data_IF_105927201517
#
_entry.id   IF_105927201517
#
_cell.length_a   1.000
_cell.length_b   1.000
_cell.length_c   1.000
_cell.angle_alpha   90.00
_cell.angle_beta   90.00
_cell.angle_gamma   90.00
#
_symmetry.space_group_name_H-M   'P 1'
#
loop_
_entity.id
_entity.type
_entity.pdbx_description
1 polymer ?
#
# COMPACT_ATOMS: atom_id res chain seq x y z
N UNK A 1 -13.88 -0.60 14.03
CA UNK A 1 -13.06 0.28 14.81
C UNK A 1 -11.80 -0.11 14.23
N UNK A 2 -10.80 1.31 13.67
CA UNK A 2 -9.76 1.29 13.31
C UNK A 2 -9.27 2.32 14.43
N UNK A 3 -7.89 2.64 14.63
CA UNK A 3 -6.77 3.23 15.26
C UNK A 3 -6.74 4.71 14.50
N UNK A 4 -6.49 5.77 15.07
CA UNK A 4 -6.06 6.81 14.65
C UNK A 4 -4.54 6.45 13.36
N UNK A 5 -3.73 5.90 14.27
CA UNK A 5 -2.79 5.11 13.49
C UNK A 5 -2.51 4.80 12.04
N UNK A 6 -3.55 3.48 12.18
CA UNK A 6 -4.31 2.78 11.29
C UNK A 6 -4.82 3.82 9.77
N UNK A 7 -5.53 4.94 10.04
CA UNK A 7 -6.14 5.77 9.57
C UNK A 7 -5.55 6.70 8.79
N UNK A 8 -4.37 7.14 9.70
CA UNK A 8 -3.19 7.38 8.83
C UNK A 8 -2.76 6.99 7.84
N UNK A 9 -2.14 5.73 8.09
CA UNK A 9 -1.51 4.38 7.18
C UNK A 9 -2.76 4.52 5.79
N UNK A 10 -3.80 4.33 6.09
CA UNK A 10 -4.51 4.15 5.22
C UNK A 10 -4.40 5.29 4.12
N UNK A 11 -4.23 7.14 4.68
CA UNK A 11 -4.43 8.14 4.00
C UNK A 11 -2.84 8.23 3.66
N UNK A 12 -2.09 7.76 3.87
CA UNK A 12 -0.62 7.65 3.38
C UNK A 12 -0.49 7.26 2.09
N UNK A 13 -1.01 5.93 1.92
CA UNK A 13 -1.01 5.22 1.15
C UNK A 13 -2.16 5.64 -0.35
N UNK A 14 -3.18 6.13 -0.08
CA UNK A 14 -4.37 7.34 -1.05
C UNK A 14 -3.41 8.15 -1.88
N UNK A 15 -2.50 8.73 -1.33
CA UNK A 15 -2.18 9.69 -1.78
C UNK A 15 -1.19 9.25 -2.50
N UNK A 16 -0.35 8.10 -2.56
CA UNK A 16 1.04 7.65 -3.44
C UNK A 16 0.64 6.48 -4.46
N UNK A 17 -1.40 6.37 -4.21
CA UNK A 17 -1.81 5.27 -5.10
C UNK A 17 -1.42 5.33 -6.72
N UNK A 18 -1.51 6.68 -6.88
CA UNK A 18 -1.27 6.91 -8.22
C UNK A 18 -0.72 6.29 -9.16
N UNK A 19 0.99 6.76 -8.18
CA UNK A 19 2.55 6.62 -8.59
C UNK A 19 2.88 5.28 -8.24
N UNK A 20 1.96 4.04 -6.91
CA UNK A 20 2.20 2.61 -6.89
C UNK A 20 1.44 1.70 -7.78
N UNK A 21 0.49 2.54 -8.98
CA UNK A 21 -0.48 2.15 -9.97
C UNK A 21 0.77 2.04 -11.03
N UNK A 22 1.25 3.37 -11.44
CA UNK A 22 2.21 3.36 -11.99
C UNK A 22 3.36 2.07 -12.03
N UNK A 23 3.81 1.99 -10.78
CA UNK A 23 5.06 1.06 -10.95
C UNK A 23 4.74 -0.45 -11.60
N UNK A 24 3.52 -0.52 -11.67
CA UNK A 24 2.53 -1.45 -12.28
C UNK A 24 2.93 -1.85 -13.81
N UNK A 25 3.27 -0.49 -14.67
CA UNK A 25 2.45 -0.22 -15.84
C UNK A 25 4.31 0.25 -16.87
N UNK A 26 5.55 0.54 -15.79
CA UNK A 26 6.82 1.38 -16.52
C UNK A 26 7.07 0.51 -16.95
N UNK A 27 8.16 0.61 -17.67
CA UNK A 27 8.94 -0.54 -18.49
C UNK A 27 10.26 0.15 -18.23
N UNK A 28 10.55 1.31 -18.35
CA UNK A 28 11.69 2.12 -18.02
C UNK A 28 12.32 2.23 -16.81
N UNK A 29 13.67 1.46 -17.27
CA UNK A 29 14.23 1.20 -15.63
C UNK A 29 14.38 2.02 -14.51
N UNK A 30 14.66 3.26 -15.32
CA UNK A 30 15.13 4.76 -14.64
C UNK A 30 14.11 5.47 -14.75
N UNK A 31 12.73 5.54 -15.32
CA UNK A 31 11.50 5.65 -14.87
C UNK A 31 11.32 5.18 -13.22
N UNK A 32 11.25 3.75 -13.50
CA UNK A 32 10.95 2.77 -12.53
C UNK A 32 11.38 3.22 -10.96
N UNK A 33 13.04 3.72 -11.06
CA UNK A 33 13.95 4.10 -10.08
C UNK A 33 12.96 5.48 -9.41
N UNK A 34 13.15 6.23 -9.80
CA UNK A 34 12.41 7.38 -9.85
C UNK A 34 10.98 7.83 -9.41
N UNK A 35 10.00 6.48 -9.58
CA UNK A 35 8.78 6.33 -9.27
C UNK A 35 9.50 5.56 -7.69
N UNK A 36 9.71 4.62 -8.20
CA UNK A 36 10.37 4.52 -6.25
C UNK A 36 10.50 5.40 -5.13
N UNK A 37 11.39 6.08 -5.93
CA UNK A 37 12.35 7.19 -4.89
C UNK A 37 11.05 8.16 -4.28
N UNK A 38 9.72 8.16 -5.10
CA UNK A 38 8.87 9.09 -4.95
C UNK A 38 7.93 8.44 -3.67
N UNK A 39 7.74 7.43 -3.60
CA UNK A 39 6.92 6.44 -2.61
C UNK A 39 7.45 5.41 -1.29
N UNK A 40 8.77 5.38 -1.59
CA UNK A 40 8.96 4.34 -0.69
C UNK A 40 9.49 4.72 0.82
N UNK A 41 9.63 6.54 0.88
CA UNK A 41 8.86 6.96 2.07
C UNK A 41 7.62 6.98 2.59
N UNK A 42 6.52 7.31 2.23
CA UNK A 42 5.12 7.08 2.28
C UNK A 42 5.24 5.43 2.33
N UNK A 43 5.20 4.29 1.72
CA UNK A 43 5.25 3.08 2.16
C UNK A 43 5.97 2.87 3.39
N UNK A 44 7.10 3.22 3.95
CA UNK A 44 7.88 3.13 5.16
C UNK A 44 7.14 3.68 5.74
N UNK A 45 6.44 4.86 6.02
CA UNK A 45 5.74 5.83 7.35
C UNK A 45 4.41 4.27 7.59
N UNK A 46 3.55 4.67 6.46
CA UNK A 46 2.38 3.67 6.23
C UNK A 46 2.97 2.43 7.29
N UNK A 47 4.33 1.38 7.33
CA UNK A 47 4.26 0.44 7.63
C UNK A 47 4.70 0.63 9.06
N UNK A 48 5.06 1.58 9.31
CA UNK A 48 5.16 1.77 10.93
C UNK A 48 3.86 2.30 11.64
N UNK A 49 3.28 3.11 10.73
CA UNK A 49 1.54 3.52 11.41
C UNK A 49 0.73 2.25 11.91
N UNK A 50 0.92 1.13 10.55
CA UNK A 50 0.45 0.00 10.50
C UNK A 50 0.71 -0.76 11.70
N UNK A 51 1.95 -1.02 12.08
CA UNK A 51 2.44 -1.65 12.92
C UNK A 51 1.99 -1.38 14.22
N UNK A 52 1.96 -0.20 14.87
CA UNK A 52 1.08 0.51 15.95
C UNK A 52 -0.10 0.45 16.23
N UNK A 53 -0.83 0.76 14.88
CA UNK A 53 -2.33 0.84 15.28
C UNK A 53 -3.01 -0.20 15.07
N UNK A 54 -4.13 0.01 15.62
CA UNK A 54 -5.28 -1.79 14.99
C UNK A 54 -6.33 -1.15 14.13
N UNK A 55 -6.32 -1.84 13.14
CA UNK A 55 -7.35 -1.94 12.07
C UNK A 55 -7.90 -3.19 11.33
N UNK A 56 -8.45 -3.41 10.70
CA UNK A 56 -9.03 -5.08 9.27
C UNK A 56 -7.48 -5.17 8.57
N UNK A 57 -7.57 -6.42 8.88
CA UNK A 57 -6.35 -6.78 7.56
C UNK A 57 -4.95 -6.37 8.11
N UNK A 58 -4.83 -5.98 9.38
CA UNK A 58 -2.98 -5.29 9.74
C UNK A 58 -2.67 -5.96 9.76
N UNK A 59 -2.45 -7.62 10.08
CA UNK A 59 -1.03 -8.54 9.84
C UNK A 59 -0.96 -8.70 8.43
N UNK A 60 -1.52 -8.40 7.65
CA UNK A 60 -1.67 -8.82 5.89
C UNK A 60 -1.04 -7.71 4.99
N UNK A 61 -1.36 -6.60 5.61
CA UNK A 61 -0.65 -5.07 5.13
C UNK A 61 0.22 -5.21 5.73
N UNK A 62 0.66 -5.35 6.95
CA UNK A 62 1.87 -4.89 7.47
C UNK A 62 2.95 -6.16 6.78
N UNK A 63 2.46 -6.80 6.49
CA UNK A 63 3.41 -8.41 5.96
C UNK A 63 3.54 -7.46 4.43
N UNK A 64 2.84 -7.26 3.62
CA UNK A 64 3.03 -6.60 2.15
C UNK A 64 3.77 -5.46 2.58
N UNK A 65 3.54 -4.46 3.04
CA UNK A 65 4.63 -3.38 3.37
C UNK A 65 6.05 -3.33 3.77
N UNK A 66 6.04 -4.50 4.38
CA UNK A 66 7.77 -5.08 4.97
C UNK A 66 7.97 -5.45 3.97
N UNK A 67 7.63 -6.27 2.85
CA UNK A 67 8.18 -6.70 1.82
C UNK A 67 8.42 -5.63 0.60
N UNK A 68 7.42 -4.40 0.41
CA UNK A 68 7.42 -3.82 -0.89
C UNK A 68 9.15 -2.91 -0.06
N UNK A 69 8.89 -2.41 0.73
CA UNK A 69 9.73 -1.53 1.16
C UNK A 69 11.47 -2.74 1.06
N UNK A 70 11.33 -3.78 1.32
CA UNK A 70 12.69 -4.68 1.28
C UNK A 70 13.21 -4.39 -0.50
N UNK A 71 11.99 -4.52 -0.80
CA UNK A 71 11.77 -5.10 -2.55
C UNK A 71 12.42 -3.41 -2.95
N UNK A 72 11.65 -2.10 -2.79
CA UNK A 72 11.76 -0.81 -3.20
C UNK A 72 13.51 -0.22 -2.95
N UNK A 73 13.98 -0.54 -1.56
CA UNK A 73 15.66 -0.55 -1.60
C UNK A 73 16.48 -1.42 -1.97
N UNK A 74 16.09 -2.56 -2.78
CA UNK A 74 16.89 -3.47 -3.28
C UNK A 74 17.07 -3.38 -4.61
N UNK A 75 15.64 -3.35 -5.10
CA UNK A 75 15.77 -3.08 -6.83
C UNK A 75 16.18 -4.34 -7.41
N UNK A 76 16.38 -5.32 -6.80
CA UNK A 76 16.96 -6.45 -7.96
C UNK A 76 15.80 -7.24 -8.55
N UNK A 77 14.78 -7.64 -7.81
CA UNK A 77 13.66 -8.11 -8.88
C UNK A 77 12.03 -7.39 -8.80
N UNK A 78 12.37 -6.93 -10.13
CA UNK A 78 11.35 -5.95 -10.34
C UNK A 78 9.79 -6.47 -10.30
N UNK A 79 9.78 -7.76 -10.80
CA UNK A 79 8.33 -8.73 -11.03
C UNK A 79 8.01 -8.95 -9.67
N UNK A 80 9.04 -9.44 -8.72
CA UNK A 80 8.39 -9.33 -7.12
C UNK A 80 7.76 -7.91 -6.37
N UNK A 81 8.61 -6.79 -7.26
CA UNK A 81 8.09 -5.40 -6.78
C UNK A 81 6.66 -5.55 -6.92
N UNK A 82 6.17 -5.43 -8.13
CA UNK A 82 5.10 -5.05 -9.09
C UNK A 82 3.95 -6.40 -8.14
N UNK A 83 4.56 -7.48 -8.18
CA UNK A 83 3.48 -8.27 -7.77
C UNK A 83 2.93 -8.27 -6.48
N UNK A 84 4.06 -7.59 -5.44
CA UNK A 84 3.99 -6.87 -3.87
C UNK A 84 2.90 -5.79 -4.16
N UNK A 85 3.37 -4.67 -5.40
CA UNK A 85 2.33 -3.97 -5.52
C UNK A 85 0.70 -3.82 -6.11
N UNK A 86 0.72 -4.91 -6.80
CA UNK A 86 -0.46 -5.31 -7.16
C UNK A 86 -1.27 -5.57 -5.66
N UNK A 87 -0.67 -6.77 -5.03
CA UNK A 87 -1.49 -7.12 -3.69
C UNK A 87 -1.51 -5.86 -2.52
N UNK A 88 -1.10 -5.60 -2.44
CA UNK A 88 -1.22 -3.62 -1.64
C UNK A 88 -2.30 -3.35 -2.22
N UNK A 89 -2.66 -2.82 -3.64
CA UNK A 89 -3.88 -2.64 -4.15
C UNK A 89 -4.72 -3.15 -3.62
N UNK A 90 -5.09 -5.00 -3.73
CA UNK A 90 -5.85 -5.57 -3.63
C UNK A 90 -6.70 -5.78 -2.26
N UNK A 91 -5.30 -5.45 -1.26
CA UNK A 91 -5.60 -5.10 -0.06
C UNK A 91 -6.22 -4.26 0.92
N UNK A 92 -6.01 -2.87 -0.20
CA UNK A 92 -6.81 -1.53 0.40
C UNK A 92 -7.81 -1.47 -0.26
N UNK A 93 -7.78 -1.90 -1.67
CA UNK A 93 -9.64 -1.93 -2.18
C UNK A 93 -10.15 -2.97 -1.15
N UNK A 94 -10.02 -4.04 -0.43
CA UNK A 94 -11.02 -4.94 0.27
C UNK A 94 -10.88 -4.10 1.88
N UNK A 95 -9.66 -3.60 1.77
CA UNK A 95 -10.28 -2.90 3.25
C UNK A 95 -11.08 -1.54 3.28
N UNK A 96 -11.25 -1.19 1.96
CA UNK A 96 -12.18 0.31 1.46
C UNK A 96 -13.83 -0.83 1.68
N UNK A 97 -13.97 -1.40 1.09
CA UNK A 97 -14.80 -2.04 0.59
C UNK A 97 -15.80 -2.77 2.34
N UNK A 98 -14.92 -3.12 2.98
CA UNK A 98 -15.14 -3.72 4.73
C UNK A 98 -15.40 -2.81 5.13
N UNK A 99 -14.72 -1.81 4.82
CA UNK A 99 -15.20 -0.03 6.13
C UNK A 99 -16.43 0.45 5.26
N UNK A 100 -16.66 0.70 4.09
CA UNK A 100 -17.75 1.27 3.51
C UNK A 100 -19.40 0.59 4.37
N UNK A 101 -19.94 1.42 5.13
CA UNK A 101 -21.36 1.34 5.81
C UNK A 101 -21.84 0.86 4.57
N UNK A 102 -22.62 -0.54 4.84
CA UNK A 102 -23.50 -1.20 4.11
C UNK A 102 -24.39 -0.55 3.64
N UNK A 103 -24.70 0.11 2.70
CA UNK A 103 -25.98 1.14 2.19
C UNK A 103 -26.92 0.23 2.76
N UNK A 104 -27.44 0.72 3.52
CA UNK A 104 -29.61 0.94 3.76
C UNK A 104 -30.26 1.09 2.57
N UNK A 105 -29.58 -0.11 1.84
CA UNK A 105 -31.01 -0.41 0.79
C UNK A 105 -32.57 -1.13 1.97
N UNK A 106 -33.23 -0.78 2.10
CA UNK A 106 -33.98 0.35 0.82
C UNK A 106 -34.40 -0.79 -0.03
N UNK A 107 -35.66 -1.64 0.65
CA UNK A 107 -36.53 -2.14 -0.06
C UNK A 107 -37.62 -2.69 1.54
#
# INVERSE_FOLDING_TARGET
>A
MMSREFEIALNLLERVKDRLSYLLNVEDRYALKEAVRTVIDPVTACAYHVKVGEGPRKEELLSVLLSLVREMRDMKDINTLKDNVRKLLEILDTIRQETLPVGEGGS
#
